data_IF_230319209456
#
_entry.id   IF_230319209456
#
_cell.length_a   1.000
_cell.length_b   1.000
_cell.length_c   1.000
_cell.angle_alpha   90.00
_cell.angle_beta   90.00
_cell.angle_gamma   90.00
#
_symmetry.space_group_name_H-M   'P 1'
#
loop_
_entity.id
_entity.type
_entity.pdbx_description
1 polymer ?
#
# COMPACT_ATOMS: atom_id res chain seq x y z
N UNK A 1 -30.46 -45.72 16.51
CA UNK A 1 -29.05 -45.86 16.38
C UNK A 1 -28.57 -44.96 15.64
N UNK A 2 -28.12 -43.61 16.26
CA UNK A 2 -27.07 -42.55 15.72
C UNK A 2 -26.10 -42.54 14.87
N UNK A 3 -26.19 -42.02 13.69
CA UNK A 3 -24.95 -41.54 13.29
C UNK A 3 -23.01 -42.31 13.20
N UNK A 4 -22.70 -41.76 11.77
CA UNK A 4 -21.81 -41.38 11.60
C UNK A 4 -21.70 -40.93 10.33
N UNK A 5 -21.11 -39.12 10.01
CA UNK A 5 -20.79 -38.10 9.34
C UNK A 5 -19.52 -38.16 9.29
N UNK A 6 -19.97 -37.68 7.99
CA UNK A 6 -18.20 -37.85 7.03
C UNK A 6 -17.29 -36.47 7.69
N UNK A 7 -15.52 -36.74 8.02
CA UNK A 7 -15.03 -35.72 8.45
C UNK A 7 -14.56 -34.75 7.06
N UNK A 8 -14.47 -33.81 6.53
CA UNK A 8 -13.59 -33.09 5.85
C UNK A 8 -12.18 -32.30 7.12
N UNK A 9 -11.33 -32.60 6.00
CA UNK A 9 -9.97 -31.85 6.04
C UNK A 9 -10.24 -30.27 6.80
N UNK A 10 -9.10 -29.91 7.62
CA UNK A 10 -8.34 -28.98 7.90
C UNK A 10 -8.58 -27.46 7.70
N UNK A 11 -9.13 -26.27 8.48
CA UNK A 11 -9.29 -24.95 8.57
C UNK A 11 -7.87 -24.61 8.61
N UNK A 12 -7.99 -23.44 7.45
CA UNK A 12 -6.99 -22.84 7.11
C UNK A 12 -6.76 -21.77 8.20
N UNK A 13 -5.44 -22.07 8.96
CA UNK A 13 -5.12 -21.29 9.86
C UNK A 13 -5.49 -19.75 9.59
N UNK A 14 -5.75 -18.79 10.34
CA UNK A 14 -6.12 -17.16 10.40
C UNK A 14 -4.93 -16.58 10.68
N UNK A 15 -4.17 -16.01 9.55
CA UNK A 15 -3.24 -15.03 9.93
C UNK A 15 -3.66 -14.12 10.44
N UNK A 16 -3.03 -13.65 11.66
CA UNK A 16 -3.57 -12.68 12.55
C UNK A 16 -3.10 -11.27 11.61
N UNK A 17 -3.62 -10.69 11.27
CA UNK A 17 -3.45 -9.44 10.59
C UNK A 17 -2.79 -8.30 11.61
N UNK A 18 -1.43 -7.78 10.76
CA UNK A 18 -0.40 -7.13 11.29
C UNK A 18 -1.34 -5.79 11.78
N UNK A 19 -0.39 -5.03 13.42
CA UNK A 19 -1.05 -3.88 13.56
C UNK A 19 -0.81 -2.46 12.84
N UNK A 20 -0.23 -2.80 11.67
CA UNK A 20 -0.20 -1.71 10.35
C UNK A 20 -1.41 -2.06 10.21
N UNK A 21 -1.92 -3.05 9.64
CA UNK A 21 -3.56 -3.19 8.82
C UNK A 21 -4.41 -2.69 10.03
N UNK A 22 -4.23 -2.71 11.02
CA UNK A 22 -5.60 -2.42 11.79
C UNK A 22 -5.48 -0.94 11.81
N UNK A 23 -4.35 -0.18 11.90
CA UNK A 23 -3.95 1.41 12.00
C UNK A 23 -4.37 2.29 10.53
N UNK A 24 -4.21 1.43 9.80
CA UNK A 24 -4.95 1.89 7.65
C UNK A 24 -5.99 1.61 7.85
N UNK A 25 -6.50 0.65 7.68
CA UNK A 25 -8.10 0.14 8.34
C UNK A 25 -8.81 1.04 9.00
N UNK A 26 -8.44 1.79 9.86
CA UNK A 26 -9.32 2.54 10.99
C UNK A 26 -8.83 4.01 10.74
N UNK A 27 -8.40 4.29 9.62
CA UNK A 27 -8.04 5.66 9.59
C UNK A 27 -9.20 6.48 8.91
N UNK A 28 -9.60 7.66 9.42
CA UNK A 28 -10.79 8.32 8.77
C UNK A 28 -11.17 8.41 7.42
N UNK A 29 -9.90 8.22 6.58
CA UNK A 29 -9.78 7.98 5.20
C UNK A 29 -9.87 6.67 4.93
N UNK A 30 -10.05 5.70 5.16
CA UNK A 30 -9.83 4.46 4.74
C UNK A 30 -11.48 4.02 5.05
N UNK A 31 -11.89 4.46 5.77
CA UNK A 31 -13.45 4.65 6.38
C UNK A 31 -14.65 4.95 5.21
N UNK A 32 -13.88 6.56 5.12
CA UNK A 32 -14.38 7.14 3.94
C UNK A 32 -14.60 6.75 2.74
N UNK A 33 -14.04 5.92 2.33
CA UNK A 33 -13.83 4.75 0.94
C UNK A 33 -14.98 4.10 0.67
N UNK A 34 -15.76 3.49 2.44
CA UNK A 34 -16.81 2.69 2.10
C UNK A 34 -18.24 2.76 2.39
N UNK A 35 -18.05 4.02 2.88
CA UNK A 35 -19.28 4.66 3.27
C UNK A 35 -20.56 5.70 2.18
N UNK A 36 -21.57 5.34 1.86
CA UNK A 36 -22.81 6.24 1.41
C UNK A 36 -22.15 6.86 0.43
N UNK A 37 -21.01 7.06 -0.37
CA UNK A 37 -21.01 7.91 -1.84
C UNK A 37 -20.82 6.95 -3.12
N UNK A 38 -20.36 5.81 -2.82
CA UNK A 38 -20.19 4.56 -4.03
C UNK A 38 -21.22 3.79 -4.17
N UNK A 39 -22.79 3.76 -3.82
CA UNK A 39 -23.46 2.90 -3.90
C UNK A 39 -23.29 2.21 -5.73
N UNK A 40 -22.96 1.46 -5.75
CA UNK A 40 -22.66 0.50 -7.01
C UNK A 40 -23.98 0.33 -8.17
N UNK A 41 -25.24 0.94 -7.10
CA UNK A 41 -26.52 0.88 -7.48
C UNK A 41 -27.15 1.51 -8.49
N UNK A 42 -25.84 2.94 -8.52
CA UNK A 42 -26.14 4.09 -9.43
C UNK A 42 -25.85 4.32 -10.61
N UNK A 43 -24.64 3.49 -11.02
CA UNK A 43 -23.61 3.58 -12.36
C UNK A 43 -23.75 2.94 -13.40
N UNK A 44 -24.56 1.14 -13.08
CA UNK A 44 -25.02 0.46 -13.74
C UNK A 44 -26.65 0.80 -13.86
N UNK A 45 -26.97 1.07 -15.14
CA UNK A 45 -28.39 0.98 -15.52
C UNK A 45 -29.39 -0.24 -14.94
N UNK A 46 -28.59 -1.53 -15.52
CA UNK A 46 -29.00 -2.90 -15.18
C UNK A 46 -27.45 -3.33 -14.54
N UNK A 47 -27.94 -4.16 -13.52
CA UNK A 47 -26.88 -5.16 -12.65
C UNK A 47 -26.78 -6.61 -13.81
N UNK A 48 -25.70 -6.92 -14.16
CA UNK A 48 -26.19 -7.70 -14.96
C UNK A 48 -25.70 -9.38 -13.74
N UNK A 49 -26.59 -9.96 -13.49
CA UNK A 49 -26.64 -11.28 -12.70
C UNK A 49 -25.87 -12.43 -13.05
N UNK A 50 -25.90 -12.65 -14.64
CA UNK A 50 -25.50 -14.00 -15.21
C UNK A 50 -23.93 -13.51 -15.46
N UNK A 51 -23.57 -14.71 -15.50
CA UNK A 51 -21.87 -14.83 -15.91
C UNK A 51 -21.40 -13.81 -17.05
N UNK A 52 -22.03 -14.36 -18.40
CA UNK A 52 -21.91 -13.35 -19.46
C UNK A 52 -22.56 -11.80 -19.52
N UNK A 53 -23.38 -11.85 -18.62
CA UNK A 53 -23.60 -10.43 -18.60
C UNK A 53 -21.91 -9.48 -17.92
N UNK A 54 -21.40 -9.92 -16.68
CA UNK A 54 -20.52 -9.69 -16.26
C UNK A 54 -19.26 -9.60 -16.79
N UNK A 55 -19.32 -10.34 -18.10
CA UNK A 55 -18.01 -10.97 -18.36
C UNK A 55 -18.16 -9.41 -19.53
N UNK A 56 -18.99 -8.92 -19.97
CA UNK A 56 -19.39 -8.13 -21.14
C UNK A 56 -19.08 -6.63 -20.35
N UNK A 57 -19.37 -6.43 -19.26
CA UNK A 57 -19.38 -5.01 -18.74
C UNK A 57 -17.58 -5.44 -18.59
N UNK A 58 -16.86 -6.80 -17.97
CA UNK A 58 -15.50 -6.38 -17.83
C UNK A 58 -14.71 -6.06 -18.99
N UNK A 59 -15.05 -6.58 -20.46
CA UNK A 59 -14.89 -5.96 -21.75
C UNK A 59 -15.29 -4.87 -21.70
N UNK A 60 -15.91 -4.46 -21.67
CA UNK A 60 -16.47 -3.13 -22.00
C UNK A 60 -15.03 -1.72 -21.05
N UNK A 61 -14.90 -2.23 -19.79
CA UNK A 61 -14.49 -1.03 -18.66
C UNK A 61 -12.74 -1.40 -19.44
N UNK A 62 -12.68 -2.68 -19.76
CA UNK A 62 -11.04 -2.75 -20.10
C UNK A 62 -10.76 -1.65 -21.69
N UNK A 63 -11.72 -1.91 -22.68
CA UNK A 63 -11.64 -1.37 -23.88
C UNK A 63 -11.75 0.45 -23.63
N UNK A 64 -12.49 0.43 -22.54
CA UNK A 64 -12.65 2.12 -22.43
C UNK A 64 -11.60 2.48 -21.66
N UNK A 65 -10.45 1.95 -20.82
CA UNK A 65 -9.41 2.07 -20.44
C UNK A 65 -8.33 2.32 -21.37
N UNK A 66 -8.42 1.25 -22.58
CA UNK A 66 -7.56 1.82 -23.48
C UNK A 66 -8.00 2.97 -24.69
N UNK A 67 -8.92 3.10 -24.91
CA UNK A 67 -9.48 4.21 -25.77
C UNK A 67 -9.15 5.67 -24.58
N UNK A 68 -9.40 5.34 -23.45
CA UNK A 68 -9.33 6.50 -23.08
C UNK A 68 -7.95 7.40 -22.47
N UNK A 69 -6.91 5.80 -22.54
CA UNK A 69 -5.27 5.96 -22.53
C UNK A 69 -4.31 6.70 -23.91
N UNK A 70 -4.99 5.78 -24.99
CA UNK A 70 -4.65 6.36 -26.41
C UNK A 70 -4.98 7.71 -26.81
N UNK A 71 -6.40 8.10 -26.60
CA UNK A 71 -6.68 9.24 -27.22
C UNK A 71 -7.19 10.67 -26.43
N UNK A 72 -7.44 10.18 -24.84
CA UNK A 72 -7.83 11.11 -23.91
C UNK A 72 -9.09 10.40 -23.69
N UNK A 73 -9.59 11.21 -22.24
CA UNK A 73 -11.17 11.11 -22.02
C UNK A 73 -12.18 11.64 -22.79
N UNK A 74 -11.59 13.00 -23.01
CA UNK A 74 -12.26 13.79 -23.60
C UNK A 74 -12.60 13.45 -24.64
N UNK A 75 -11.33 13.27 -26.25
CA UNK A 75 -11.66 12.83 -27.29
C UNK A 75 -12.36 11.62 -27.49
N UNK A 76 -12.11 10.45 -26.48
CA UNK A 76 -12.94 8.92 -26.52
C UNK A 76 -14.48 9.14 -26.46
N UNK A 77 -15.09 8.46 -27.60
CA UNK A 77 -16.25 7.81 -27.51
C UNK A 77 -16.85 7.02 -26.88
N UNK A 78 -18.20 6.48 -26.98
CA UNK A 78 -19.00 5.45 -26.45
C UNK A 78 -18.63 4.49 -27.48
N UNK A 79 -18.78 5.13 -28.86
CA UNK A 79 -18.96 4.27 -30.33
C UNK A 79 -17.65 3.33 -30.16
N UNK A 80 -16.59 4.41 -29.96
CA UNK A 80 -15.13 3.43 -29.88
C UNK A 80 -14.71 2.50 -29.10
N UNK A 81 -14.96 2.78 -28.15
CA UNK A 81 -15.42 1.54 -26.26
C UNK A 81 -15.65 0.96 -26.94
N UNK A 82 -17.47 0.74 -27.36
CA UNK A 82 -18.27 -0.54 -27.54
C UNK A 82 -17.91 -1.65 -29.01
N UNK A 83 -17.01 -0.70 -30.40
CA UNK A 83 -15.74 -1.11 -31.01
C UNK A 83 -15.04 -1.83 -30.76
N UNK A 84 -13.80 -1.50 -29.84
CA UNK A 84 -13.03 -2.15 -29.13
C UNK A 84 -13.25 -3.19 -27.86
N UNK A 85 -14.44 -3.13 -27.53
CA UNK A 85 -15.11 -4.10 -26.68
C UNK A 85 -16.01 -5.64 -27.73
N UNK A 86 -15.94 -5.11 -28.88
CA UNK A 86 -16.38 -6.11 -29.43
C UNK A 86 -18.44 -6.15 -29.33
N UNK A 87 -18.42 -5.25 -28.87
CA UNK A 87 -19.88 -5.23 -28.45
C UNK A 87 -20.83 -3.83 -29.10
N UNK A 88 -21.64 -4.73 -29.07
CA UNK A 88 -22.85 -3.86 -30.20
C UNK A 88 -23.26 -2.22 -28.72
N UNK A 89 -23.11 -1.31 -29.68
CA UNK A 89 -23.45 -0.03 -29.23
C UNK A 89 -24.81 0.25 -28.24
N UNK A 90 -25.69 -0.41 -29.03
CA UNK A 90 -27.29 -0.77 -27.79
C UNK A 90 -26.71 -1.41 -26.54
N UNK A 91 -26.23 -2.88 -26.65
CA UNK A 91 -25.60 -3.50 -25.88
C UNK A 91 -24.47 -2.72 -24.64
N UNK A 92 -23.65 -1.89 -24.78
CA UNK A 92 -23.37 -0.77 -24.17
C UNK A 92 -24.25 0.02 -23.46
N UNK A 93 -25.42 0.36 -23.81
CA UNK A 93 -25.92 1.28 -23.66
C UNK A 93 -27.30 0.81 -22.16
N UNK A 94 -27.48 -0.34 -22.46
CA UNK A 94 -27.73 -1.17 -21.99
C UNK A 94 -27.33 -1.54 -19.94
N UNK A 95 -26.12 -0.91 -20.25
CA UNK A 95 -25.50 -1.32 -18.65
C UNK A 95 -24.88 0.35 -18.17
N UNK A 96 -24.57 0.77 -19.67
CA UNK A 96 -24.06 2.50 -19.29
C UNK A 96 -24.26 2.90 -20.10
N UNK A 97 -25.68 4.36 -19.06
CA UNK A 97 -26.14 5.13 -19.33
C UNK A 97 -25.35 6.34 -20.36
N UNK A 98 -24.09 6.69 -20.14
CA UNK A 98 -23.18 7.79 -20.86
C UNK A 98 -21.78 6.80 -20.35
N UNK A 99 -21.33 8.30 -20.64
CA UNK A 99 -19.33 7.90 -21.05
C UNK A 99 -18.74 8.25 -19.62
N UNK A 100 -19.66 9.03 -18.48
CA UNK A 100 -19.10 9.23 -17.51
C UNK A 100 -19.45 7.99 -16.16
N UNK A 101 -20.67 7.25 -16.44
CA UNK A 101 -21.38 6.21 -16.24
C UNK A 101 -20.07 5.17 -16.36
N UNK A 102 -19.52 4.99 -17.10
CA UNK A 102 -18.15 3.98 -17.80
C UNK A 102 -17.04 4.11 -16.66
N UNK A 103 -16.46 4.97 -16.50
CA UNK A 103 -15.43 6.13 -15.87
C UNK A 103 -15.54 5.90 -14.72
N UNK A 104 -16.47 6.19 -13.83
CA UNK A 104 -16.97 6.06 -12.09
C UNK A 104 -16.88 4.26 -12.19
N UNK A 105 -17.44 3.38 -13.30
CA UNK A 105 -17.61 2.36 -13.04
C UNK A 105 -16.06 1.66 -12.99
N UNK A 106 -14.75 2.02 -14.03
CA UNK A 106 -13.71 1.78 -13.57
C UNK A 106 -12.77 2.10 -12.43
N UNK A 107 -13.31 3.26 -12.38
CA UNK A 107 -12.25 3.94 -11.02
C UNK A 107 -12.64 3.39 -9.66
N UNK A 108 -14.31 2.89 -9.29
CA UNK A 108 -14.16 1.85 -8.74
C UNK A 108 -13.72 0.28 -8.50
N UNK A 109 -13.10 -0.10 -9.63
CA UNK A 109 -12.46 -1.14 -9.60
C UNK A 109 -10.97 -0.76 -9.84
N UNK A 110 -10.42 0.39 -10.01
CA UNK A 110 -9.27 0.24 -9.66
C UNK A 110 -8.84 1.14 -8.36
N UNK A 111 -10.25 1.62 -7.43
CA UNK A 111 -9.67 1.69 -6.58
C UNK A 111 -9.69 0.33 -5.46
N UNK A 112 -10.49 -0.78 -5.68
CA UNK A 112 -10.28 -2.39 -5.31
C UNK A 112 -8.68 -2.76 -5.39
N UNK A 113 -8.55 -2.27 -6.64
CA UNK A 113 -7.46 -3.08 -6.74
C UNK A 113 -6.15 -2.06 -6.40
N UNK A 114 -6.11 -1.05 -6.05
CA UNK A 114 -5.08 -0.07 -5.74
C UNK A 114 -4.61 -0.81 -3.82
N UNK A 115 -6.57 -0.64 -3.42
CA UNK A 115 -6.38 -1.60 -1.91
C UNK A 115 -5.91 -2.30 -1.69
N UNK A 116 -6.10 -3.86 -2.82
CA UNK A 116 -5.16 -5.13 -2.47
C UNK A 116 -4.12 -5.35 -3.07
N UNK A 117 -3.30 -3.83 -3.78
CA UNK A 117 -1.96 -3.71 -3.74
C UNK A 117 -1.31 -3.05 -2.07
N UNK A 118 -1.88 -2.15 -1.56
CA UNK A 118 -1.62 -1.85 -0.39
C UNK A 118 -1.38 -2.88 0.66
N UNK A 119 -2.59 -3.95 0.83
CA UNK A 119 -2.52 -5.00 1.81
C UNK A 119 -1.20 -5.56 1.21
N UNK A 120 -1.57 -6.07 0.35
CA UNK A 120 -0.20 -6.87 -0.08
C UNK A 120 1.43 -6.29 -0.09
N UNK A 121 1.47 -5.10 0.03
CA UNK A 121 3.07 -4.36 0.40
C UNK A 121 3.08 -4.24 1.93
N UNK A 122 1.55 -4.03 2.43
CA UNK A 122 1.83 -4.34 4.01
C UNK A 122 1.89 -5.14 4.62
N UNK A 123 1.99 -6.47 4.19
CA UNK A 123 2.53 -7.78 4.27
C UNK A 123 4.11 -8.11 4.50
N UNK A 124 4.57 -7.08 3.70
CA UNK A 124 6.13 -7.58 3.04
C UNK A 124 7.21 -6.84 4.55
N UNK A 125 6.57 -6.49 5.42
CA UNK A 125 7.75 -5.92 6.53
C UNK A 125 8.82 -4.62 6.05
N UNK A 126 8.69 -4.28 5.08
CA UNK A 126 9.48 -3.52 4.05
C UNK A 126 10.45 -2.21 5.13
N UNK A 127 9.47 -2.01 6.05
CA UNK A 127 10.38 -1.14 6.67
C UNK A 127 11.48 -1.77 7.81
N UNK A 128 12.41 -2.82 7.54
CA UNK A 128 13.24 -3.80 7.81
C UNK A 128 14.48 -3.43 7.02
N UNK A 129 14.00 -3.40 5.68
CA UNK A 129 15.00 -2.50 4.50
C UNK A 129 16.26 -1.60 4.97
N UNK A 130 16.72 -1.44 4.08
CA UNK A 130 18.08 -0.39 4.49
C UNK A 130 17.17 0.73 3.39
N UNK A 131 17.23 2.02 3.79
CA UNK A 131 15.82 2.57 3.84
C UNK A 131 15.82 3.22 2.23
N UNK A 132 17.28 3.30 1.61
CA UNK A 132 17.04 3.52 -0.05
C UNK A 132 16.57 2.27 -0.83
N UNK A 133 16.56 0.43 -0.56
CA UNK A 133 16.65 -0.33 -0.55
C UNK A 133 14.78 -0.33 -0.46
N UNK A 134 14.03 -0.15 0.49
CA UNK A 134 12.98 -0.43 1.38
C UNK A 134 11.96 1.24 0.07
N UNK A 135 12.46 2.11 0.20
CA UNK A 135 11.74 3.06 -0.92
C UNK A 135 12.12 2.81 -2.51
N UNK A 136 12.84 2.01 -2.58
CA UNK A 136 13.11 1.57 -4.25
C UNK A 136 12.22 0.60 -4.40
N UNK A 137 11.52 -0.34 -3.70
CA UNK A 137 10.83 -1.69 -3.97
C UNK A 137 9.48 -0.79 -3.65
N UNK A 138 9.32 0.12 -2.83
CA UNK A 138 8.02 0.83 -2.48
C UNK A 138 7.43 1.82 -3.90
N UNK A 139 8.00 2.22 -4.39
CA UNK A 139 8.11 2.92 -5.55
C UNK A 139 8.11 1.77 -7.04
N UNK A 140 9.00 0.79 -6.81
CA UNK A 140 8.95 0.10 -7.88
C UNK A 140 6.80 -0.61 -7.94
N UNK A 141 6.85 -1.02 -6.83
CA UNK A 141 5.34 -1.46 -6.73
C UNK A 141 4.44 -0.34 -7.10
N UNK A 142 4.40 0.91 -7.11
CA UNK A 142 3.84 2.13 -7.73
C UNK A 142 3.72 2.07 -8.79
N UNK A 143 5.15 1.89 -9.26
CA UNK A 143 5.64 2.23 -10.96
C UNK A 143 4.86 1.30 -11.77
N UNK A 144 4.80 -0.27 -11.08
CA UNK A 144 3.86 -1.11 -12.00
C UNK A 144 2.55 -0.84 -11.94
N UNK A 145 1.94 -0.20 -10.63
CA UNK A 145 0.44 0.22 -10.74
C UNK A 145 -0.19 0.99 -12.79
N UNK A 146 1.05 1.90 -12.90
CA UNK A 146 1.12 2.70 -13.93
C UNK A 146 1.79 2.02 -15.59
N UNK A 147 1.72 0.34 -15.44
CA UNK A 147 1.67 -0.12 -16.14
C UNK A 147 -0.02 -0.76 -16.62
N UNK A 148 -0.68 -0.87 -16.05
CA UNK A 148 -1.94 -0.62 -16.41
C UNK A 148 -2.73 0.55 -17.06
N UNK A 149 -3.32 0.42 -18.00
CA UNK A 149 -4.29 1.95 -19.03
C UNK A 149 -5.19 2.28 -17.39
N UNK A 150 -5.40 1.52 -16.67
CA UNK A 150 -6.70 2.70 -16.20
C UNK A 150 -6.23 3.17 -15.11
N UNK A 151 -4.74 3.06 -14.17
CA UNK A 151 -4.57 3.45 -13.64
C UNK A 151 -3.93 4.84 -14.09
N UNK A 152 -3.10 5.18 -15.70
CA UNK A 152 -2.37 5.92 -15.85
C UNK A 152 -3.82 6.87 -16.24
N UNK A 153 -5.35 6.55 -17.06
CA UNK A 153 -5.75 7.60 -17.04
C UNK A 153 -6.38 8.09 -16.08
N UNK A 154 -6.48 7.11 -14.74
CA UNK A 154 -7.28 7.54 -13.65
C UNK A 154 -6.38 9.04 -12.97
N UNK A 155 -4.81 8.02 -12.60
CA UNK A 155 -4.01 9.54 -11.92
C UNK A 155 -4.60 10.80 -13.01
N UNK A 156 -3.97 10.97 -14.25
CA UNK A 156 -3.84 11.89 -15.38
C UNK A 156 -5.07 12.86 -15.05
N UNK A 157 -6.67 12.20 -15.04
CA UNK A 157 -7.22 12.77 -14.82
C UNK A 157 -7.86 13.23 -13.78
N UNK A 158 -7.24 12.60 -12.17
CA UNK A 158 -7.07 12.85 -11.39
C UNK A 158 -6.65 14.80 -11.23
N UNK A 159 -5.26 14.59 -11.93
CA UNK A 159 -4.73 15.78 -11.37
C UNK A 159 -4.90 16.89 -12.75
N UNK A 160 -6.09 16.73 -14.66
CA UNK A 160 -5.72 17.87 -15.01
C UNK A 160 -7.21 18.22 -14.94
N UNK A 161 -8.42 16.85 -14.24
CA UNK A 161 -9.66 17.52 -14.75
C UNK A 161 -10.38 17.53 -13.11
N UNK A 162 -9.94 17.95 -11.95
CA UNK A 162 -10.20 17.78 -10.49
C UNK A 162 -11.65 18.27 -10.69
N UNK A 163 -12.12 19.63 -11.30
CA UNK A 163 -13.22 19.99 -11.05
C UNK A 163 -14.66 19.39 -11.72
N UNK A 164 -14.22 17.96 -12.41
CA UNK A 164 -15.49 17.35 -13.26
C UNK A 164 -15.48 16.36 -12.49
N UNK A 165 -14.52 15.09 -12.08
CA UNK A 165 -14.39 14.35 -10.83
C UNK A 165 -14.51 14.61 -10.03
N UNK A 166 -15.57 15.76 -9.08
CA UNK A 166 -14.94 16.19 -7.69
C UNK A 166 -15.19 14.65 -6.68
N UNK A 167 -15.81 13.57 -7.07
CA UNK A 167 -16.11 12.41 -6.68
C UNK A 167 -14.76 11.41 -6.45
N UNK A 168 -13.86 11.37 -7.13
CA UNK A 168 -12.49 11.09 -7.11
C UNK A 168 -12.05 11.52 -5.68
N UNK A 169 -12.59 11.62 -4.59
CA UNK A 169 -11.94 11.74 -3.26
C UNK A 169 -10.54 12.44 -3.48
N UNK A 170 -10.07 13.02 -2.63
CA UNK A 170 -8.11 12.79 -2.05
C UNK A 170 -7.92 11.69 -1.34
N UNK A 171 -9.26 11.01 -1.63
CA UNK A 171 -8.92 9.31 -0.86
C UNK A 171 -7.73 8.65 -1.31
N UNK A 172 -7.51 8.52 -2.34
CA UNK A 172 -6.40 8.17 -3.48
C UNK A 172 -5.42 8.46 -2.83
N UNK A 173 -4.82 9.56 -2.55
CA UNK A 173 -3.38 10.79 -2.06
C UNK A 173 -3.58 10.12 -0.90
N UNK A 174 -4.59 10.82 0.32
CA UNK A 174 -4.77 10.47 1.71
C UNK A 174 -4.68 9.13 1.87
N UNK A 175 -4.85 8.11 1.36
CA UNK A 175 -4.65 6.31 1.46
C UNK A 175 -3.03 6.23 1.17
N UNK A 176 -2.32 7.23 0.37
CA UNK A 176 -0.79 6.83 0.52
C UNK A 176 -0.14 7.73 1.55
N UNK A 177 -0.72 8.43 1.85
CA UNK A 177 -0.17 9.09 2.87
C UNK A 177 0.06 8.30 4.23
N UNK A 178 -0.94 7.80 4.45
CA UNK A 178 -1.47 6.79 5.15
C UNK A 178 -0.78 5.68 5.60
N UNK A 179 -0.49 5.13 4.28
CA UNK A 179 0.12 3.91 4.29
C UNK A 179 1.68 3.93 4.25
N UNK A 180 2.08 5.14 3.97
CA UNK A 180 3.54 5.65 4.18
C UNK A 180 3.61 6.32 5.56
N UNK A 181 2.53 6.68 6.29
CA UNK A 181 3.54 7.29 7.59
C UNK A 181 3.22 5.92 8.25
N UNK A 182 2.23 4.92 8.16
CA UNK A 182 2.13 3.60 8.82
C UNK A 182 3.82 2.93 8.62
N UNK A 183 4.02 3.53 7.89
CA UNK A 183 5.28 2.35 7.25
C UNK A 183 7.01 3.16 8.47
N UNK A 184 6.77 4.38 8.23
CA UNK A 184 7.35 5.25 8.47
C UNK A 184 7.01 5.31 10.09
N UNK A 185 6.40 5.10 10.84
CA UNK A 185 5.86 4.86 12.06
C UNK A 185 6.72 3.39 12.63
N UNK A 186 6.50 2.46 11.74
CA UNK A 186 7.27 0.74 12.05
C UNK A 186 8.60 1.14 12.05
N UNK A 187 9.17 1.95 11.54
CA UNK A 187 10.81 2.14 11.11
C UNK A 187 11.18 3.13 12.41
N UNK A 188 10.71 3.90 12.79
CA UNK A 188 11.06 5.24 14.09
C UNK A 188 9.61 5.61 14.60
N UNK A 189 9.49 4.21 15.63
CA UNK A 189 8.04 4.90 16.46
C UNK A 189 8.16 5.86 17.75
N UNK A 190 9.53 6.47 17.62
CA UNK A 190 9.90 7.44 18.52
C UNK A 190 9.38 8.60 18.03
N UNK A 191 9.44 9.26 16.22
CA UNK A 191 9.11 10.11 15.61
C UNK A 191 7.97 10.77 16.46
N UNK A 192 7.76 12.60 16.64
CA UNK A 192 6.41 12.79 16.74
C UNK A 192 5.55 12.80 16.09
N UNK A 193 4.13 12.34 16.03
CA UNK A 193 2.99 11.78 14.86
C UNK A 193 3.14 13.09 14.22
N UNK A 194 3.01 14.20 14.39
CA UNK A 194 3.03 15.55 13.29
C UNK A 194 4.26 15.41 12.55
N UNK A 195 4.92 15.21 12.82
CA UNK A 195 6.72 15.55 12.20
C UNK A 195 6.40 14.13 11.16
N UNK A 196 6.25 12.54 11.70
CA UNK A 196 5.81 11.80 10.84
C UNK A 196 4.81 11.82 9.56
N UNK A 197 3.98 12.41 9.46
CA UNK A 197 2.25 12.43 9.05
C UNK A 197 2.95 13.78 8.16
N UNK A 198 3.90 14.64 8.32
CA UNK A 198 3.88 15.88 7.53
C UNK A 198 5.45 15.30 6.63
N UNK A 199 6.26 14.29 6.97
CA UNK A 199 7.12 13.58 6.13
C UNK A 199 6.58 12.66 4.97
N UNK A 200 5.55 12.16 5.67
CA UNK A 200 4.67 11.29 4.81
C UNK A 200 3.68 12.26 3.57
N UNK A 201 2.85 12.80 3.89
CA UNK A 201 2.36 14.23 2.54
C UNK A 201 3.83 14.60 2.13
N UNK A 202 4.69 15.30 2.17
CA UNK A 202 5.68 15.50 1.72
C UNK A 202 5.86 14.33 0.20
N UNK A 203 6.30 13.36 0.96
CA UNK A 203 7.17 11.97 -0.12
C UNK A 203 6.04 12.12 -0.99
N UNK A 204 4.73 12.05 -0.20
CA UNK A 204 3.48 11.09 -1.35
C UNK A 204 3.42 12.41 -1.91
N UNK A 205 2.98 13.39 -2.02
CA UNK A 205 2.99 14.62 -3.22
C UNK A 205 3.97 14.99 -3.81
N UNK A 206 5.38 14.95 -3.65
CA UNK A 206 6.77 15.09 -4.40
C UNK A 206 6.68 13.78 -5.32
N UNK A 207 6.00 12.74 -5.07
CA UNK A 207 6.13 11.33 -6.21
C UNK A 207 4.91 11.70 -6.94
N UNK A 208 3.69 12.20 -6.80
CA UNK A 208 2.92 12.32 -7.60
C UNK A 208 3.00 13.11 -8.38
N UNK A 209 3.71 14.31 -8.38
CA UNK A 209 4.30 15.37 -9.10
C UNK A 209 5.20 14.85 -9.98
N UNK A 210 6.53 14.00 -9.80
CA UNK A 210 7.01 13.41 -10.59
C UNK A 210 6.35 12.13 -11.63
N UNK A 211 5.43 11.41 -10.77
CA UNK A 211 4.66 10.33 -11.50
C UNK A 211 4.21 10.91 -12.59
N UNK A 212 3.29 12.43 -12.38
CA UNK A 212 2.56 13.19 -13.08
C UNK A 212 3.45 13.27 -14.51
N UNK A 213 4.71 14.05 -14.05
CA UNK A 213 5.37 14.91 -15.28
C UNK A 213 5.73 13.55 -16.09
N UNK A 214 6.30 12.20 -15.42
CA UNK A 214 6.80 11.16 -16.19
C UNK A 214 5.48 10.55 -17.06
N UNK A 215 4.56 10.73 -16.32
CA UNK A 215 3.49 10.18 -18.05
C UNK A 215 3.41 10.90 -18.90
N UNK A 216 3.43 12.31 -18.81
CA UNK A 216 3.23 12.96 -19.95
C UNK A 216 4.57 13.25 -20.53
N UNK A 217 5.49 12.71 -20.39
CA UNK A 217 6.57 12.76 -21.19
C UNK A 217 6.60 11.83 -22.07
N UNK A 218 6.44 12.27 -23.60
CA UNK A 218 6.50 11.14 -24.54
C UNK A 218 7.86 10.43 -25.04
N UNK A 219 8.63 11.05 -24.39
CA UNK A 219 10.38 10.50 -24.18
C UNK A 219 10.00 8.68 -23.32
N UNK A 220 10.52 7.63 -24.07
CA UNK A 220 10.26 6.47 -23.27
C UNK A 220 11.54 6.52 -21.95
N UNK A 221 12.80 7.09 -22.56
CA UNK A 221 13.98 6.85 -21.86
C UNK A 221 14.19 8.30 -20.89
N UNK A 222 13.37 9.41 -21.30
CA UNK A 222 13.55 10.47 -20.00
C UNK A 222 12.55 10.20 -18.88
N UNK A 223 11.07 9.41 -19.38
CA UNK A 223 10.14 9.26 -18.45
C UNK A 223 10.67 8.02 -17.06
N UNK A 224 11.60 7.03 -17.75
CA UNK A 224 12.13 5.69 -16.64
C UNK A 224 13.08 6.75 -16.00
N UNK A 225 13.96 7.47 -16.39
CA UNK A 225 14.94 8.23 -15.90
C UNK A 225 14.24 9.48 -14.65
N UNK A 226 13.05 9.63 -14.76
CA UNK A 226 12.68 10.34 -13.99
C UNK A 226 11.64 9.84 -12.96
N UNK A 227 11.25 8.38 -13.64
CA UNK A 227 10.82 7.35 -12.32
C UNK A 227 11.70 6.61 -11.55
N UNK A 228 13.23 6.93 -11.72
CA UNK A 228 13.88 6.37 -11.41
C UNK A 228 15.05 7.38 -10.36
N UNK A 229 14.80 8.67 -10.15
CA UNK A 229 15.07 9.73 -9.39
C UNK A 229 14.43 9.25 -8.02
N UNK A 230 12.73 9.16 -8.09
CA UNK A 230 11.54 9.16 -7.28
C UNK A 230 12.10 8.76 -5.71
N UNK A 231 12.84 7.48 -5.93
CA UNK A 231 13.05 6.79 -4.85
C UNK A 231 14.52 7.37 -3.87
N UNK A 232 15.27 8.49 -5.29
CA UNK A 232 16.98 8.58 -4.69
C UNK A 232 16.18 9.93 -3.75
N UNK A 233 15.28 11.27 -4.49
CA UNK A 233 14.82 12.07 -3.61
C UNK A 233 14.51 11.62 -2.58
N UNK A 234 13.31 11.01 -2.00
CA UNK A 234 12.66 10.40 -0.77
C UNK A 234 14.16 10.12 0.40
N UNK A 235 14.60 9.31 -0.37
CA UNK A 235 15.41 8.84 0.43
C UNK A 235 16.54 10.05 0.92
N UNK A 236 16.75 10.68 0.11
CA UNK A 236 17.49 11.91 0.65
C UNK A 236 16.79 12.89 1.72
N UNK A 237 15.70 13.15 1.15
CA UNK A 237 14.80 13.65 2.06
C UNK A 237 14.43 13.03 3.34
N UNK A 238 14.15 11.68 3.92
CA UNK A 238 14.10 11.31 5.06
C UNK A 238 15.03 10.90 5.64
N UNK A 239 16.58 10.86 5.20
CA UNK A 239 17.73 10.38 5.88
C UNK A 239 17.58 10.65 7.48
N UNK A 240 17.52 12.10 7.12
CA UNK A 240 17.38 12.71 8.76
C UNK A 240 16.79 11.97 9.88
N UNK A 241 15.47 11.33 9.61
CA UNK A 241 14.75 11.35 10.40
C UNK A 241 14.29 9.61 10.10
N UNK A 242 15.29 8.61 8.98
CA UNK A 242 14.55 7.46 8.93
C UNK A 242 15.88 6.36 8.57
N UNK A 243 17.13 7.39 8.52
CA UNK A 243 18.00 6.34 8.32
C UNK A 243 18.14 4.85 8.71
N UNK A 244 19.42 4.56 8.28
CA UNK A 244 19.39 2.79 8.49
C UNK A 244 19.82 2.12 9.66
N UNK A 245 19.84 2.33 10.88
CA UNK A 245 19.74 2.44 12.38
C UNK A 245 17.81 2.49 12.50
N UNK A 246 17.85 0.76 11.99
CA UNK A 246 16.23 0.42 12.81
C UNK A 246 16.41 0.63 14.35
N UNK A 247 15.90 1.76 14.95
CA UNK A 247 15.81 1.78 16.46
C UNK A 247 14.52 0.89 16.67
N UNK A 248 14.91 -0.64 16.52
CA UNK A 248 14.85 -1.72 17.22
C UNK A 248 15.12 -1.61 18.81
N UNK A 249 14.08 -1.39 19.43
CA UNK A 249 14.19 -1.95 21.05
C UNK A 249 14.76 -3.35 20.98
N UNK A 250 16.12 -3.57 20.90
CA UNK A 250 17.10 -4.57 21.56
C UNK A 250 16.90 -4.81 22.97
N UNK A 251 15.36 -5.46 22.94
CA UNK A 251 15.42 -6.16 24.36
C UNK A 251 17.32 -7.07 24.75
N UNK A 252 17.59 -6.44 25.47
CA UNK A 252 18.97 -6.75 25.70
C UNK A 252 19.14 -8.02 26.90
N UNK A 253 18.37 -9.28 26.20
CA UNK A 253 18.35 -10.40 27.07
C UNK A 253 19.52 -10.62 27.17
N UNK A 254 19.91 -10.28 28.72
CA UNK A 254 21.14 -10.82 29.44
C UNK A 254 21.24 -12.72 29.10
N UNK A 255 22.25 -12.85 28.42
CA UNK A 255 22.59 -14.76 28.26
C UNK A 255 23.81 -14.32 29.53
N UNK A 256 23.43 -16.14 29.65
CA UNK A 256 24.88 -16.16 30.58
C UNK A 256 26.16 -16.65 29.32
N UNK A 257 27.15 -15.97 30.17
CA UNK A 257 28.10 -16.38 28.98
C UNK A 257 29.29 -17.56 29.18
N UNK A 258 28.36 -18.69 29.60
CA UNK A 258 28.55 -20.01 30.18
C UNK A 258 28.19 -20.87 29.74
N UNK A 259 27.06 -20.73 29.64
CA UNK A 259 26.12 -21.83 28.60
C UNK A 259 24.86 -20.87 27.81
N UNK A 260 25.03 -19.82 27.25
CA UNK A 260 23.85 -19.21 26.48
C UNK A 260 22.32 -19.84 26.85
N UNK A 261 22.34 -19.87 28.51
CA UNK A 261 20.64 -19.91 28.59
C UNK A 261 20.31 -17.97 29.13
N UNK A 262 19.43 -18.10 28.66
CA UNK A 262 18.55 -16.91 29.48
C UNK A 262 17.59 -16.86 30.71
N UNK A 263 17.81 -17.71 31.53
CA UNK A 263 17.65 -17.74 32.69
C UNK A 263 18.14 -17.73 33.61
N UNK A 264 18.30 -16.59 34.54
CA UNK A 264 19.39 -15.58 35.11
C UNK A 264 18.45 -15.04 36.28
N UNK A 265 19.12 -15.33 37.77
CA UNK A 265 18.64 -14.65 38.78
C UNK A 265 19.53 -13.57 39.41
N UNK A 266 19.20 -12.23 39.86
CA UNK A 266 20.18 -11.25 40.41
C UNK A 266 20.45 -11.93 41.81
N UNK A 267 21.80 -11.96 41.93
CA UNK A 267 22.44 -12.17 42.89
C UNK A 267 23.28 -11.83 43.81
N UNK A 268 23.03 -10.29 44.28
CA UNK A 268 23.97 -9.53 44.89
C UNK A 268 24.66 -8.73 43.94
N UNK A 269 25.97 -8.18 44.81
CA UNK A 269 26.45 -7.17 43.76
C UNK A 269 28.04 -7.46 44.58
N UNK A 270 29.12 -7.24 43.68
CA UNK A 270 30.54 -7.39 43.48
C UNK A 270 31.09 -6.35 43.52
N UNK A 271 32.00 -6.06 44.02
CA UNK A 271 32.46 -4.14 43.81
C UNK A 271 31.67 -3.41 43.39
N UNK A 272 30.99 -3.19 44.10
CA UNK A 272 30.00 -2.11 43.19
C UNK A 272 28.84 -2.64 41.96
N UNK A 273 29.34 -3.75 41.24
CA UNK A 273 28.31 -4.27 40.28
C UNK A 273 27.57 -4.89 40.45
N UNK A 274 26.12 -5.10 39.75
CA UNK A 274 25.32 -5.85 39.43
C UNK A 274 25.75 -7.72 39.09
N UNK A 275 25.80 -8.42 40.33
CA UNK A 275 26.02 -10.11 39.59
C UNK A 275 24.74 -10.63 39.52
N UNK A 276 24.98 -11.80 38.80
CA UNK A 276 23.37 -12.48 38.14
C UNK A 276 24.23 -14.04 38.11
N UNK A 277 23.23 -14.78 38.98
CA UNK A 277 22.80 -16.59 38.29
C UNK A 277 22.46 -17.01 37.34
N UNK A 278 23.17 -17.62 36.33
CA UNK A 278 22.66 -18.59 35.67
C UNK A 278 21.78 -19.97 36.56
N UNK A 279 20.35 -20.01 36.27
CA UNK A 279 20.07 -21.11 36.71
C UNK A 279 20.37 -22.55 36.03
N UNK A 280 20.23 -22.28 34.94
CA UNK A 280 20.79 -23.85 34.11
C UNK A 280 22.68 -24.47 34.31
N UNK A 281 23.14 -23.63 34.51
CA UNK A 281 24.92 -23.84 34.79
C UNK A 281 24.91 -23.95 36.36
N UNK A 282 24.25 -23.23 37.18
CA UNK A 282 25.01 -22.57 38.03
C UNK A 282 26.04 -21.48 38.54
N UNK A 283 26.63 -20.83 37.23
CA UNK A 283 27.64 -19.94 37.52
C UNK A 283 27.23 -18.50 37.55
N UNK A 284 28.21 -18.15 38.21
CA UNK A 284 27.80 -16.50 38.87
C UNK A 284 28.62 -15.51 37.79
N UNK A 285 28.55 -14.46 37.48
CA UNK A 285 28.78 -13.34 36.54
C UNK A 285 28.26 -12.12 36.44
N UNK A 286 29.28 -11.30 36.45
CA UNK A 286 29.16 -9.64 36.16
C UNK A 286 28.68 -9.24 35.34
N UNK A 287 27.18 -8.47 34.79
CA UNK A 287 27.42 -7.97 33.71
C UNK A 287 28.45 -7.28 32.58
N UNK A 288 29.22 -7.64 31.44
CA UNK A 288 30.33 -7.18 31.05
C UNK A 288 30.04 -5.93 30.95
N UNK A 289 30.20 -5.19 31.16
CA UNK A 289 30.53 -3.59 30.97
C UNK A 289 30.13 -3.18 29.29
N UNK A 290 28.86 -2.29 28.80
CA UNK A 290 28.77 -2.26 27.53
C UNK A 290 30.04 -1.97 26.97
N UNK A 291 30.27 -2.54 25.94
CA UNK A 291 31.85 -1.94 24.99
C UNK A 291 31.07 -0.37 24.74
N UNK A 292 31.93 0.21 25.10
CA UNK A 292 32.19 2.17 24.59
C UNK A 292 32.40 1.77 23.15
N UNK A 293 31.31 1.90 21.66
CA UNK A 293 31.67 1.68 20.98
C UNK A 293 32.36 3.02 20.48
N UNK A 294 33.68 2.26 19.90
CA UNK A 294 34.79 3.94 19.24
C UNK A 294 34.66 4.10 17.54
#
# INVERSE_FOLDING_TARGET
MCATSQGAPGSMDCIEASDSYKIMRNSSCFKNMTDDSYSSSNLLRRQPKQRRGQQRVEKILEAAALVFDEVGYEAATTHQIAERAGTAIGSLYQFFPDKTAIFNAMELRHLERVRAMWDQASAQEFWRLPLKEMLTQLIAGVVALFEQPVSRVMFVQFYTARDRFQTIDDSMTQGAIAFLSAILHQRNPDLPTERRDLLAEVCVHSCNALILAALRQPDEEKRDRLMQQIPVLLAAYLAADMGDQIHGHVMNVMICPHCNSQDLAKNGRRRGKQCYLCKACRKQFVHPAAAKSL
#
